data_IF_937670801650
#
_entry.id   IF_937670801650
#
_cell.length_a   1.000
_cell.length_b   1.000
_cell.length_c   1.000
_cell.angle_alpha   90.00
_cell.angle_beta   90.00
_cell.angle_gamma   90.00
#
_symmetry.space_group_name_H-M   'P 1'
#
loop_
_entity.id
_entity.type
_entity.pdbx_description
1 polymer ?
#
# COMPACT_ATOMS: atom_id res chain seq x y z
N UNK A 1 15.52 12.51 4.99
CA UNK A 1 14.13 13.06 5.83
C UNK A 1 13.52 14.33 5.43
N UNK A 2 14.25 15.54 4.66
CA UNK A 2 14.11 17.02 3.78
C UNK A 2 12.57 16.42 2.93
N UNK A 3 12.24 15.72 1.91
CA UNK A 3 11.68 15.33 1.31
C UNK A 3 9.91 15.03 2.04
N UNK A 4 9.98 14.05 2.57
CA UNK A 4 8.86 13.94 3.15
C UNK A 4 8.26 14.91 4.13
N UNK A 5 8.93 15.47 4.78
CA UNK A 5 8.18 16.84 5.75
C UNK A 5 7.88 18.09 4.91
N UNK A 6 8.90 18.08 3.48
CA UNK A 6 8.23 19.46 2.47
C UNK A 6 6.86 18.70 1.76
N UNK A 7 6.88 17.50 1.35
CA UNK A 7 5.31 17.12 0.93
C UNK A 7 4.33 16.78 1.87
N UNK A 8 4.73 16.63 2.96
CA UNK A 8 3.29 16.77 4.14
C UNK A 8 3.10 18.04 4.38
N UNK A 9 4.27 18.97 4.29
CA UNK A 9 3.60 20.50 4.72
C UNK A 9 2.86 21.06 3.43
N UNK A 10 3.27 20.88 2.28
CA UNK A 10 2.76 21.03 1.50
C UNK A 10 1.46 20.59 0.66
N UNK A 11 1.21 19.56 1.49
CA UNK A 11 -0.06 18.83 0.76
C UNK A 11 -1.36 19.68 0.88
N UNK A 12 -1.49 20.00 2.61
CA UNK A 12 -2.52 20.87 2.95
C UNK A 12 -2.70 21.89 2.39
N UNK A 13 -1.41 22.86 2.07
CA UNK A 13 -1.52 23.90 1.32
C UNK A 13 -2.05 23.89 -0.18
N UNK A 14 -1.63 23.05 -1.08
CA UNK A 14 -1.81 22.85 -2.31
C UNK A 14 -3.69 22.28 -2.06
N UNK A 15 -4.30 21.66 -1.55
CA UNK A 15 -5.82 21.75 -1.26
C UNK A 15 -6.10 22.52 -1.27
N UNK A 16 -5.55 23.87 -0.50
CA UNK A 16 -6.79 24.94 0.62
C UNK A 16 -6.92 26.01 -0.37
N UNK A 17 -5.78 26.10 -1.37
CA UNK A 17 -4.91 27.15 -2.70
C UNK A 17 -5.36 26.55 -3.87
N UNK A 18 -5.88 25.41 -3.83
CA UNK A 18 -6.41 24.88 -5.46
C UNK A 18 -4.99 24.67 -6.44
N UNK A 19 -3.65 24.32 -5.71
CA UNK A 19 -2.77 24.14 -6.54
C UNK A 19 -2.52 22.47 -6.75
N UNK A 20 -4.01 22.19 -8.11
CA UNK A 20 -3.87 21.09 -8.27
C UNK A 20 -2.35 19.68 -8.21
N UNK A 21 -1.75 20.61 -9.58
CA UNK A 21 -0.58 20.03 -9.93
C UNK A 21 0.72 19.56 -8.83
N UNK A 22 0.56 20.39 -7.86
CA UNK A 22 1.25 20.05 -6.52
C UNK A 22 0.70 18.77 -5.82
N UNK A 23 -0.71 19.65 -5.38
CA UNK A 23 -1.77 17.64 -5.07
C UNK A 23 -1.57 16.74 -5.21
N UNK A 24 -1.50 16.67 -6.90
CA UNK A 24 -1.70 15.62 -7.15
C UNK A 24 -0.25 14.83 -7.48
N UNK A 25 1.01 15.88 -7.68
CA UNK A 25 2.33 15.15 -7.39
C UNK A 25 2.67 14.51 -6.08
N UNK A 26 2.53 15.51 -5.14
CA UNK A 26 2.27 15.04 -3.60
C UNK A 26 1.47 13.65 -3.20
N UNK A 27 0.30 13.70 -3.65
CA UNK A 27 -0.04 12.31 -3.28
C UNK A 27 0.38 11.36 -4.17
N UNK A 28 0.67 11.29 -4.88
CA UNK A 28 1.82 9.77 -5.88
C UNK A 28 2.75 9.74 -5.22
N UNK A 29 3.54 10.94 -4.53
CA UNK A 29 5.02 10.21 -3.50
C UNK A 29 4.50 9.79 -2.77
N UNK A 30 3.27 10.18 -2.00
CA UNK A 30 3.18 9.33 -0.40
C UNK A 30 2.72 8.54 -1.12
N UNK A 31 2.02 8.11 -2.00
CA UNK A 31 1.52 6.42 -2.30
C UNK A 31 2.94 5.56 -2.30
N UNK A 32 3.77 6.45 -3.79
CA UNK A 32 4.77 5.11 -3.86
C UNK A 32 5.87 4.86 -2.55
N UNK A 33 5.52 6.33 -1.57
CA UNK A 33 6.39 6.24 -0.65
C UNK A 33 5.68 5.95 1.00
N UNK A 34 4.76 4.76 1.07
CA UNK A 34 3.50 4.90 1.84
C UNK A 34 4.33 4.48 3.47
N UNK A 35 4.97 3.13 3.37
CA UNK A 35 5.57 2.54 4.66
C UNK A 35 6.52 3.14 4.98
N UNK A 36 6.92 4.51 4.67
CA UNK A 36 8.20 5.41 5.12
C UNK A 36 7.06 6.48 5.68
N UNK A 37 5.84 7.26 4.87
CA UNK A 37 5.37 8.26 5.33
C UNK A 37 4.39 8.22 6.45
N UNK A 38 3.67 6.89 6.26
CA UNK A 38 2.77 6.89 7.31
C UNK A 38 2.91 6.77 8.70
N UNK A 39 3.81 5.94 8.70
CA UNK A 39 3.75 5.56 10.28
C UNK A 39 4.37 7.28 10.91
N UNK A 40 4.68 8.21 10.39
CA UNK A 40 5.65 9.65 10.56
C UNK A 40 4.68 10.32 11.53
N UNK A 41 4.89 11.04 12.20
CA UNK A 41 3.88 12.34 13.08
C UNK A 41 3.33 13.10 12.25
N UNK A 42 4.41 13.70 11.46
CA UNK A 42 3.45 14.40 10.28
C UNK A 42 2.17 13.96 9.49
N UNK A 43 2.09 12.63 8.84
CA UNK A 43 1.10 12.26 8.12
C UNK A 43 -0.17 12.07 9.38
N UNK A 44 0.05 11.31 10.51
CA UNK A 44 -0.78 11.51 11.45
C UNK A 44 -1.25 12.73 11.64
N UNK A 45 -0.71 13.81 12.19
CA UNK A 45 -1.03 15.12 12.30
C UNK A 45 -2.29 15.81 11.04
N UNK A 46 -2.20 14.97 9.80
CA UNK A 46 -2.58 15.45 8.45
C UNK A 46 -4.30 15.54 8.81
N UNK A 47 -4.96 16.22 8.29
CA UNK A 47 -6.64 16.27 8.50
C UNK A 47 -6.97 15.10 7.83
N UNK A 48 -8.32 14.58 8.58
CA UNK A 48 -8.64 12.80 7.86
C UNK A 48 -8.79 12.84 6.86
N UNK A 49 -9.82 13.90 5.88
CA UNK A 49 -9.94 14.06 4.76
C UNK A 49 -8.46 13.99 3.46
N UNK A 50 -7.39 14.27 4.25
CA UNK A 50 -6.18 14.30 3.02
C UNK A 50 -5.94 12.67 3.26
N UNK A 51 -5.57 12.25 4.10
CA UNK A 51 -5.56 10.76 4.86
C UNK A 51 -6.21 9.85 3.68
N UNK A 52 -7.22 10.16 3.97
CA UNK A 52 -8.59 9.65 3.13
C UNK A 52 -8.30 9.67 1.65
N UNK A 53 -8.05 10.89 1.42
CA UNK A 53 -7.37 11.36 -0.24
C UNK A 53 -5.67 10.53 -0.39
N UNK A 54 -4.89 10.26 0.32
CA UNK A 54 -4.02 9.46 0.03
C UNK A 54 -4.09 7.76 0.34
N UNK A 55 -5.11 7.46 1.35
CA UNK A 55 -5.85 6.07 0.93
C UNK A 55 -6.03 5.81 -0.22
N UNK A 56 -6.81 6.56 -0.89
CA UNK A 56 -8.12 6.35 -2.10
C UNK A 56 -7.21 6.65 -3.68
N UNK A 57 -6.16 7.32 -2.78
CA UNK A 57 -4.79 7.38 -3.94
C UNK A 57 -4.03 5.89 -4.49
N UNK A 58 -3.83 5.27 -3.69
CA UNK A 58 -3.30 4.19 -3.26
C UNK A 58 -4.08 3.25 -3.90
N UNK A 59 -5.57 3.00 -3.06
CA UNK A 59 -6.42 1.89 -3.93
C UNK A 59 -6.81 2.33 -5.54
N UNK A 60 -6.84 3.16 -6.28
CA UNK A 60 -7.46 3.47 -7.33
C UNK A 60 -6.34 3.16 -8.56
N UNK A 61 -4.78 3.50 -7.65
CA UNK A 61 -3.69 3.01 -8.51
C UNK A 61 -3.24 1.35 -8.56
N UNK A 62 -3.59 0.39 -7.78
CA UNK A 62 -3.44 -0.57 -7.57
C UNK A 62 -3.46 -1.63 -8.43
N UNK A 63 -2.75 -2.30 -9.03
CA UNK A 63 -2.39 -3.01 -10.39
C UNK A 63 -1.49 -4.34 -9.80
N UNK A 64 -1.41 -5.33 -10.94
CA UNK A 64 -0.64 -6.44 -10.88
C UNK A 64 0.83 -6.10 -10.47
N UNK A 65 1.54 -5.43 -11.08
CA UNK A 65 2.70 -4.70 -10.39
C UNK A 65 2.90 -4.20 -9.24
N UNK A 66 2.43 -3.69 -8.37
CA UNK A 66 2.52 -3.11 -7.31
C UNK A 66 1.61 -3.75 -6.19
N UNK A 67 0.66 -4.38 -6.07
CA UNK A 67 -0.31 -5.22 -5.22
C UNK A 67 0.64 -5.97 -4.31
N UNK A 68 1.65 -6.97 -5.14
CA UNK A 68 2.58 -7.23 -3.45
C UNK A 68 3.25 -6.67 -2.75
N UNK A 69 3.80 -5.64 -3.41
CA UNK A 69 4.17 -4.33 -2.33
C UNK A 69 3.44 -4.14 -1.52
N UNK A 70 2.32 -3.50 -1.53
CA UNK A 70 1.52 -3.36 -0.89
C UNK A 70 0.77 -4.06 0.03
N UNK A 71 1.12 -5.10 -0.30
CA UNK A 71 0.64 -6.15 1.02
C UNK A 71 1.59 -6.35 1.75
N UNK A 72 3.33 -6.35 1.35
CA UNK A 72 3.86 -6.58 2.43
C UNK A 72 4.67 -5.53 3.45
N UNK A 73 4.33 -3.88 2.34
CA UNK A 73 4.25 -2.93 2.81
C UNK A 73 2.83 -2.49 4.06
N UNK A 74 1.94 -3.19 4.14
CA UNK A 74 1.27 -2.90 5.00
C UNK A 74 1.51 -4.03 6.40
N UNK A 75 2.21 -5.14 5.68
CA UNK A 75 2.36 -6.06 7.03
C UNK A 75 3.89 -5.27 7.71
N UNK A 76 4.14 -4.39 7.17
CA UNK A 76 5.37 -3.78 7.78
C UNK A 76 5.35 -2.26 8.54
N UNK A 77 4.45 -1.90 8.17
CA UNK A 77 3.46 -0.63 8.87
C UNK A 77 3.20 -1.28 10.02
N UNK A 78 2.09 -2.18 10.01
CA UNK A 78 1.67 -3.24 11.11
C UNK A 78 2.69 -3.19 12.34
N UNK A 79 3.96 -3.75 11.80
CA UNK A 79 4.78 -4.23 12.76
C UNK A 79 5.55 -3.17 13.30
N UNK A 80 5.50 -1.57 12.47
CA UNK A 80 6.32 -0.80 12.88
C UNK A 80 5.85 0.11 13.37
N UNK A 81 4.08 0.60 13.23
CA UNK A 81 3.20 1.46 14.19
C UNK A 81 2.97 0.95 15.21
N UNK A 82 3.50 2.02 16.27
CA UNK A 82 3.36 1.56 17.55
C UNK A 82 1.98 2.10 18.04
N UNK A 83 0.84 1.02 18.66
CA UNK A 83 -0.44 1.16 19.70
C UNK A 83 -0.58 2.06 20.36
N UNK A 84 -0.37 3.45 19.76
CA UNK A 84 -0.82 4.49 20.63
C UNK A 84 -1.79 5.23 20.01
N UNK A 85 -2.63 6.43 20.53
CA UNK A 85 -3.24 6.72 20.21
C UNK A 85 -3.53 7.76 19.11
N UNK A 86 -2.10 8.81 19.13
CA UNK A 86 -1.77 9.53 17.71
C UNK A 86 -1.94 8.42 16.93
N UNK A 87 -1.68 7.05 16.37
CA UNK A 87 -1.21 6.40 15.42
C UNK A 87 -2.43 5.33 15.34
N UNK A 88 -3.61 5.65 15.59
CA UNK A 88 -4.76 4.85 15.21
C UNK A 88 -5.43 5.06 14.17
N UNK A 89 -5.78 6.53 13.84
CA UNK A 89 -5.93 6.67 12.15
C UNK A 89 -5.35 6.15 11.19
N UNK A 90 -3.67 5.96 11.59
CA UNK A 90 -3.09 5.60 10.30
C UNK A 90 -2.83 3.79 10.24
N UNK A 91 -3.25 3.25 11.83
CA UNK A 91 -3.35 1.90 11.48
C UNK A 91 -4.29 1.33 11.33
N UNK A 92 -5.52 2.11 11.34
CA UNK A 92 -7.12 1.60 10.59
C UNK A 92 -6.88 1.70 9.26
N UNK A 93 -6.19 3.31 8.61
CA UNK A 93 -6.06 3.03 7.40
C UNK A 93 -5.08 1.69 6.42
N UNK A 94 -4.08 1.45 7.42
CA UNK A 94 -3.08 0.44 7.12
C UNK A 94 -3.27 -0.73 7.10
N UNK A 95 -4.71 -1.28 7.91
CA UNK A 95 -5.69 -2.23 7.99
C UNK A 95 -6.51 -2.55 6.86
N UNK A 96 -7.21 -1.32 6.56
CA UNK A 96 -7.94 -1.26 5.25
C UNK A 96 -7.17 -1.73 4.02
N UNK A 97 -6.41 -1.11 4.25
CA UNK A 97 -5.57 -1.26 2.66
C UNK A 97 -4.85 -2.37 2.46
N UNK A 98 -4.64 -3.33 3.30
CA UNK A 98 -3.94 -4.39 3.19
C UNK A 98 -5.37 -5.35 3.50
N UNK A 99 -6.45 -5.05 3.88
CA UNK A 99 -7.67 -6.02 3.33
C UNK A 99 -8.07 -5.84 1.57
N UNK A 100 -7.64 -4.70 1.37
CA UNK A 100 -8.22 -4.09 -0.48
C UNK A 100 -7.33 -5.33 -0.85
N UNK A 101 -5.87 -4.77 -0.70
CA UNK A 101 -4.95 -5.22 -1.30
C UNK A 101 -4.81 -6.90 -1.70
N UNK A 102 -5.03 -7.07 -0.16
CA UNK A 102 -5.24 -8.92 -0.36
C UNK A 102 -6.49 -9.28 -0.85
N UNK A 103 -7.43 -8.40 -1.39
CA UNK A 103 -8.75 -9.08 -1.94
C UNK A 103 -8.64 -8.75 -3.19
N UNK A 104 -7.51 -7.76 -3.74
CA UNK A 104 -7.40 -7.71 -5.38
C UNK A 104 -6.32 -8.58 -5.57
N UNK A 105 -5.15 -9.09 -5.19
CA UNK A 105 -4.28 -10.28 -5.33
C UNK A 105 -5.07 -11.31 -5.31
N UNK A 106 -5.84 -12.00 -4.37
CA UNK A 106 -6.90 -12.90 -4.80
C UNK A 106 -7.71 -13.02 -5.79
N UNK A 107 -8.35 -11.55 -6.47
CA UNK A 107 -9.15 -12.13 -7.25
C UNK A 107 -8.67 -11.73 -8.91
N UNK A 108 -7.15 -11.15 -8.64
CA UNK A 108 -6.13 -11.22 -9.83
C UNK A 108 -4.85 -12.07 -9.95
N UNK A 109 -5.21 -13.36 -8.99
CA UNK A 109 -4.05 -14.20 -8.59
C UNK A 109 -3.11 -14.28 -10.16
N UNK A 110 -3.94 -15.05 -10.88
CA UNK A 110 -3.36 -16.00 -11.98
C UNK A 110 -2.39 -14.42 -13.11
N UNK A 111 -2.64 -13.27 -12.91
CA UNK A 111 -2.11 -11.88 -13.55
C UNK A 111 -0.84 -11.86 -12.53
N UNK A 112 -1.12 -11.76 -11.00
CA UNK A 112 0.17 -11.61 -9.71
C UNK A 112 0.90 -12.05 -10.21
N UNK A 113 1.07 -13.68 -10.08
CA UNK A 113 1.80 -14.59 -10.11
C UNK A 113 2.58 -14.47 -11.40
N UNK A 114 2.05 -14.16 -12.61
CA UNK A 114 2.99 -14.22 -13.92
C UNK A 114 3.95 -12.94 -13.88
N UNK A 115 3.66 -11.91 -13.36
CA UNK A 115 4.02 -10.81 -13.48
C UNK A 115 5.40 -10.65 -13.33
N UNK A 116 5.98 -9.51 -14.04
CA UNK A 116 7.37 -9.25 -13.37
C UNK A 116 8.23 -8.92 -12.32
N UNK A 117 6.93 -8.34 -11.71
CA UNK A 117 6.94 -8.06 -10.00
C UNK A 117 6.57 -9.02 -9.29
N UNK A 118 6.63 -9.87 -9.76
CA UNK A 118 6.63 -11.19 -8.80
C UNK A 118 7.56 -11.71 -8.88
N UNK A 119 8.21 -11.69 -10.13
CA UNK A 119 9.85 -12.46 -10.43
C UNK A 119 10.73 -11.92 -10.07
N UNK A 120 10.42 -10.17 -9.55
CA UNK A 120 11.56 -9.48 -8.66
C UNK A 120 11.34 -9.36 -7.45
N UNK A 121 10.29 -9.40 -6.72
CA UNK A 121 9.84 -9.32 -5.54
C UNK A 121 10.41 -11.04 -4.84
N UNK A 122 10.57 -11.80 -5.43
CA UNK A 122 11.10 -12.88 -5.21
C UNK A 122 12.65 -13.31 -5.56
N UNK A 123 13.16 -12.40 -5.77
CA UNK A 123 14.66 -12.18 -5.72
C UNK A 123 15.18 -11.15 -4.37
N UNK A 124 14.32 -10.86 -3.76
CA UNK A 124 14.24 -9.93 -2.37
C UNK A 124 15.21 -10.79 -1.37
N UNK A 125 15.53 -10.10 -0.18
CA UNK A 125 15.86 -10.67 0.71
C UNK A 125 14.84 -12.23 1.37
N UNK A 126 15.80 -12.59 2.35
CA UNK A 126 14.57 -14.26 2.30
C UNK A 126 14.13 -14.03 2.98
N UNK A 127 13.82 -12.56 4.33
CA UNK A 127 12.17 -12.40 5.07
C UNK A 127 11.41 -11.96 3.83
N UNK A 128 11.63 -11.21 3.24
CA UNK A 128 10.44 -10.68 2.04
C UNK A 128 9.88 -12.08 1.27
N UNK A 129 10.67 -13.37 1.09
CA UNK A 129 10.48 -14.20 0.26
C UNK A 129 9.47 -15.16 1.07
N UNK A 130 9.71 -15.12 2.23
CA UNK A 130 9.06 -15.77 3.60
C UNK A 130 7.89 -15.12 3.43
N UNK A 131 7.41 -14.34 3.57
CA UNK A 131 6.11 -13.35 3.95
C UNK A 131 5.60 -13.32 2.44
N UNK A 132 5.99 -13.57 1.56
CA UNK A 132 5.21 -14.06 -0.18
C UNK A 132 5.08 -14.88 0.13
N UNK A 133 5.70 -16.42 0.75
CA UNK A 133 4.93 -17.42 -0.07
C UNK A 133 3.81 -17.79 1.30
N UNK A 134 4.14 -17.21 2.51
CA UNK A 134 2.89 -16.91 3.50
C UNK A 134 1.56 -16.53 2.87
N UNK A 135 1.28 -15.04 2.24
CA UNK A 135 0.64 -14.77 1.84
C UNK A 135 0.26 -15.31 0.34
N UNK A 136 1.21 -15.70 -0.26
CA UNK A 136 0.73 -16.67 -2.11
C UNK A 136 -0.01 -17.74 -1.11
N UNK A 137 0.28 -18.16 -0.31
CA UNK A 137 -0.40 -19.28 0.00
C UNK A 137 -1.91 -19.50 0.86
N UNK A 138 -2.15 -18.37 1.37
CA UNK A 138 -3.28 -18.14 1.86
C UNK A 138 -4.25 -17.42 0.98
N UNK A 139 -3.50 -17.06 -0.11
CA UNK A 139 -4.42 -16.38 -1.29
C UNK A 139 -4.73 -17.77 -2.27
N UNK A 140 -4.12 -18.27 -2.57
CA UNK A 140 -4.72 -19.95 -3.02
C UNK A 140 -5.50 -20.67 -2.28
N UNK A 141 -5.63 -20.67 -1.38
CA UNK A 141 -6.92 -21.64 -0.39
C UNK A 141 -8.14 -20.77 -1.06
N UNK A 142 -7.90 -19.49 -1.05
CA UNK A 142 -9.47 -19.06 -0.93
C UNK A 142 -9.30 -18.13 -2.67
N UNK A 143 -9.36 -19.18 -3.15
CA UNK A 143 -9.62 -18.25 -4.89
C UNK A 143 -10.54 -19.30 -5.16
N UNK A 144 -11.51 -18.64 -5.95
CA UNK A 144 -12.61 -19.07 -7.16
C UNK A 144 -12.06 -19.88 -7.75
N UNK A 145 -13.54 -21.01 -8.32
CA UNK A 145 -12.74 -22.01 -9.08
C UNK A 145 -12.47 -21.88 -10.35
N UNK A 146 -12.62 -20.72 -11.06
CA UNK A 146 -12.24 -20.11 -12.31
C UNK A 146 -11.12 -19.36 -12.26
N UNK A 147 -10.69 -19.21 -11.07
CA UNK A 147 -9.36 -18.40 -10.94
C UNK A 147 -8.45 -19.72 -10.82
N UNK A 148 -8.57 -20.60 -10.24
CA UNK A 148 -7.72 -22.01 -9.97
C UNK A 148 -7.34 -22.76 -11.59
N UNK A 149 -8.50 -22.41 -12.44
CA UNK A 149 -7.98 -23.13 -13.46
C UNK A 149 -7.11 -22.70 -14.64
N UNK A 150 -7.07 -20.84 -14.56
CA UNK A 150 -6.26 -20.58 -15.15
C UNK A 150 -5.01 -20.29 -15.12
N UNK A 151 -4.76 -20.20 -13.41
CA UNK A 151 -3.29 -20.61 -12.46
C UNK A 151 -2.25 -21.58 -13.11
N UNK A 152 -2.73 -22.99 -13.77
CA UNK A 152 -2.34 -23.91 -14.23
C UNK A 152 -2.26 -23.98 -15.47
N UNK A 153 -2.45 -23.23 -16.50
CA UNK A 153 -2.00 -22.82 -17.98
C UNK A 153 -0.98 -22.15 -18.00
#
# INVERSE_FOLDING_TARGET
SGCTVGVLECLPLAAAYGLDEIYRKSLRWITRHFVRVWPTKEFAALPKELQDKCYRQHVVNMAADNVLHTVLGCESLEATIPNVRRAQSVLALSTKLHEVAVKYLTQHFSTVVTSDAFMTIGKEDAWTVTRLEETLLSASRNLSPDQSCQSYR
#
